data_IF_615065806429
#
_entry.id   IF_615065806429
#
_cell.length_a   1.000
_cell.length_b   1.000
_cell.length_c   1.000
_cell.angle_alpha   90.00
_cell.angle_beta   90.00
_cell.angle_gamma   90.00
#
_symmetry.space_group_name_H-M   'P 1'
#
loop_
_entity.id
_entity.type
_entity.pdbx_description
1 polymer ?
#
# COMPACT_ATOMS: atom_id res chain seq x y z
N UNK A 1 41.41 -12.00 7.82
CA UNK A 1 40.67 -12.41 7.06
C UNK A 1 39.22 -12.85 7.79
N UNK A 2 37.78 -12.60 8.00
CA UNK A 2 37.02 -13.06 8.67
C UNK A 2 36.50 -14.75 8.51
N UNK A 3 36.75 -15.26 9.65
CA UNK A 3 36.75 -17.26 9.88
C UNK A 3 35.70 -17.29 9.69
N UNK A 4 34.25 -16.20 9.51
CA UNK A 4 32.89 -16.86 9.24
C UNK A 4 32.99 -16.51 7.90
N UNK A 5 31.40 -17.20 6.77
CA UNK A 5 31.19 -17.17 5.69
C UNK A 5 30.37 -15.95 5.78
N UNK A 6 30.22 -15.09 4.31
CA UNK A 6 29.20 -14.28 4.76
C UNK A 6 27.65 -14.64 4.49
N UNK A 7 26.85 -14.15 5.02
CA UNK A 7 25.36 -14.78 4.98
C UNK A 7 24.61 -13.88 4.32
N UNK A 8 24.23 -14.39 3.29
CA UNK A 8 23.15 -13.80 2.64
C UNK A 8 21.84 -13.01 3.61
N UNK A 9 21.99 -11.58 3.01
CA UNK A 9 20.62 -10.79 3.65
C UNK A 9 20.34 -10.01 2.57
N UNK A 10 18.98 -10.61 1.92
CA UNK A 10 18.16 -9.97 1.13
C UNK A 10 17.53 -8.17 1.77
N UNK A 11 17.52 -7.91 2.42
CA UNK A 11 16.43 -6.70 3.29
C UNK A 11 17.25 -5.77 3.57
N UNK A 12 19.33 -6.10 3.61
CA UNK A 12 20.17 -5.61 3.68
C UNK A 12 20.20 -5.20 1.90
N UNK A 13 20.26 -6.24 0.91
CA UNK A 13 20.82 -5.97 -0.29
C UNK A 13 19.27 -4.47 -1.37
N UNK A 14 18.37 -4.87 -0.43
CA UNK A 14 16.99 -3.79 -0.94
C UNK A 14 17.45 -2.63 -0.14
N UNK A 15 18.33 -2.64 1.02
CA UNK A 15 18.20 -1.12 1.46
C UNK A 15 19.49 -0.27 0.60
N UNK A 16 20.63 -1.11 0.12
CA UNK A 16 21.80 -0.96 -0.37
C UNK A 16 21.12 -0.30 -1.75
N UNK A 17 20.12 -1.24 -2.50
CA UNK A 17 19.52 -0.45 -3.95
C UNK A 17 18.75 0.46 -3.52
N UNK A 18 17.85 0.68 -2.49
CA UNK A 18 17.38 1.73 -1.95
C UNK A 18 17.61 3.18 -2.36
N UNK A 19 18.72 2.83 -1.49
CA UNK A 19 20.16 4.52 -1.56
C UNK A 19 20.49 4.22 -2.59
N UNK A 20 21.39 3.70 -3.46
CA UNK A 20 21.55 3.76 -4.52
C UNK A 20 20.88 4.52 -6.01
N UNK A 21 19.36 3.73 -6.11
CA UNK A 21 18.90 4.11 -6.45
C UNK A 21 18.20 5.79 -6.36
N UNK A 22 18.24 6.04 -5.21
CA UNK A 22 17.85 7.70 -4.56
C UNK A 22 18.83 8.51 -5.23
N UNK A 23 19.91 7.88 -4.81
CA UNK A 23 21.47 9.09 -5.01
C UNK A 23 21.18 9.00 -7.01
N UNK A 24 21.12 8.32 -7.48
CA UNK A 24 20.92 8.71 -9.02
C UNK A 24 20.28 9.74 -9.68
N UNK A 25 20.95 10.92 -10.47
CA UNK A 25 20.41 12.01 -10.71
C UNK A 25 19.17 11.16 -11.44
N UNK A 26 17.47 11.98 -12.33
CA UNK A 26 16.56 11.48 -12.73
C UNK A 26 16.87 11.34 -14.51
N UNK A 27 18.40 12.05 -14.68
CA UNK A 27 18.54 11.55 -16.07
C UNK A 27 19.40 10.02 -16.26
N UNK A 28 19.61 9.90 -15.37
CA UNK A 28 20.61 8.54 -15.31
C UNK A 28 19.46 7.51 -14.74
N UNK A 29 18.88 7.64 -14.11
CA UNK A 29 17.24 6.45 -13.85
C UNK A 29 16.72 6.39 -14.84
N UNK A 30 16.47 7.36 -15.64
CA UNK A 30 15.54 7.38 -17.04
C UNK A 30 16.81 6.59 -18.02
N UNK A 31 18.21 6.67 -18.32
CA UNK A 31 19.01 5.97 -18.71
C UNK A 31 18.70 4.73 -18.47
N UNK A 32 19.39 4.54 -17.75
CA UNK A 32 19.47 2.86 -16.83
C UNK A 32 18.30 2.27 -16.68
N UNK A 33 17.21 2.98 -16.40
CA UNK A 33 15.92 2.03 -16.24
C UNK A 33 15.32 1.88 -17.79
N UNK A 34 15.87 2.66 -18.85
CA UNK A 34 14.83 2.25 -20.65
C UNK A 34 15.86 1.32 -20.70
N UNK A 35 17.15 1.24 -20.26
CA UNK A 35 18.19 0.21 -20.96
C UNK A 35 17.59 -1.06 -20.39
N UNK A 36 16.55 -1.33 -19.11
CA UNK A 36 16.49 -2.54 -18.25
C UNK A 36 15.14 -2.37 -19.24
N UNK A 37 14.36 -1.38 -19.18
CA UNK A 37 12.89 -1.89 -19.98
C UNK A 37 12.93 -2.27 -21.49
N UNK A 38 13.90 -1.75 -22.40
CA UNK A 38 13.84 -2.53 -23.79
C UNK A 38 14.35 -3.79 -23.45
N UNK A 39 14.72 -4.73 -22.74
CA UNK A 39 15.29 -5.89 -22.45
C UNK A 39 14.13 -6.80 -21.54
N UNK A 40 13.45 -6.09 -20.94
CA UNK A 40 12.59 -6.98 -19.85
C UNK A 40 11.47 -6.33 -20.09
N UNK A 41 10.42 -5.07 -20.45
CA UNK A 41 9.33 -4.56 -20.39
C UNK A 41 9.15 -3.73 -21.62
N UNK A 42 9.41 -4.11 -23.01
CA UNK A 42 9.81 -3.21 -23.95
C UNK A 42 8.10 -2.61 -24.37
N UNK A 43 7.01 -2.75 -23.95
CA UNK A 43 5.70 -1.89 -23.74
C UNK A 43 6.18 -0.44 -23.30
N UNK A 44 6.61 -0.87 -21.43
CA UNK A 44 7.02 0.37 -20.60
C UNK A 44 8.51 1.40 -22.05
N UNK A 45 9.14 0.48 -22.32
CA UNK A 45 10.51 0.95 -22.57
C UNK A 45 9.93 1.77 -24.13
N UNK A 46 9.13 1.79 -24.74
CA UNK A 46 7.91 2.40 -26.27
C UNK A 46 6.97 3.56 -25.56
N UNK A 47 6.70 3.38 -24.61
CA UNK A 47 6.29 4.54 -23.82
C UNK A 47 7.22 5.63 -22.61
N UNK A 48 8.26 4.87 -23.18
CA UNK A 48 9.30 6.20 -22.14
C UNK A 48 10.11 6.58 -23.28
N UNK A 49 10.43 5.90 -24.34
CA UNK A 49 10.50 6.84 -25.37
C UNK A 49 10.01 7.52 -26.24
N UNK A 50 8.77 7.34 -26.36
CA UNK A 50 7.37 7.82 -26.70
C UNK A 50 7.36 9.61 -26.20
N UNK A 51 7.77 9.34 -24.79
CA UNK A 51 7.35 10.49 -24.04
C UNK A 51 8.39 10.93 -23.15
N UNK A 52 9.46 11.04 -23.30
CA UNK A 52 10.94 11.42 -22.64
C UNK A 52 10.91 12.29 -21.27
N UNK A 53 10.33 13.72 -21.95
CA UNK A 53 10.48 14.84 -21.12
C UNK A 53 9.06 14.58 -19.65
N UNK A 54 8.33 14.12 -20.14
CA UNK A 54 7.09 13.60 -19.31
C UNK A 54 7.06 12.72 -18.50
N UNK A 55 8.24 11.51 -18.88
CA UNK A 55 8.88 10.24 -17.90
C UNK A 55 9.90 10.73 -16.93
N UNK A 56 10.55 11.82 -17.43
CA UNK A 56 11.79 12.02 -16.62
C UNK A 56 10.97 13.11 -15.34
N UNK A 57 9.60 14.19 -15.80
CA UNK A 57 9.37 14.54 -14.78
C UNK A 57 8.34 13.87 -13.97
N UNK A 58 7.94 12.98 -14.01
CA UNK A 58 7.07 11.67 -13.55
C UNK A 58 7.93 11.51 -12.24
N UNK A 59 9.48 10.46 -13.09
CA UNK A 59 10.15 9.91 -11.97
C UNK A 59 10.75 10.97 -11.38
N UNK A 60 10.73 12.52 -11.16
CA UNK A 60 11.92 13.46 -10.89
C UNK A 60 10.62 13.68 -9.58
N UNK A 61 9.44 13.44 -9.28
CA UNK A 61 8.65 13.84 -8.86
C UNK A 61 8.97 13.45 -7.03
N UNK A 62 8.98 14.19 -6.02
CA UNK A 62 9.56 14.12 -5.04
C UNK A 62 10.75 13.92 -4.75
N UNK A 63 11.66 13.52 -5.90
CA UNK A 63 13.04 13.16 -5.73
C UNK A 63 13.91 14.13 -5.24
N UNK A 64 15.03 13.60 -4.44
CA UNK A 64 16.17 14.55 -3.87
C UNK A 64 15.62 16.10 -3.75
N UNK A 65 14.70 15.50 -2.73
CA UNK A 65 13.90 16.20 -1.28
C UNK A 65 14.88 15.90 0.08
N UNK A 66 14.79 16.73 1.39
CA UNK A 66 14.88 16.11 2.31
C UNK A 66 13.92 14.54 2.67
N UNK A 67 13.02 14.41 2.02
CA UNK A 67 11.60 13.44 2.52
C UNK A 67 11.70 12.49 1.59
N UNK A 68 12.37 12.52 0.77
CA UNK A 68 12.56 11.64 -0.45
C UNK A 68 11.64 10.34 -0.08
N UNK A 69 10.81 9.57 -0.04
CA UNK A 69 10.19 8.56 0.19
C UNK A 69 10.87 7.14 -0.39
N UNK A 70 11.92 7.17 -1.34
CA UNK A 70 13.02 6.23 -1.91
C UNK A 70 12.05 5.11 -2.60
N UNK A 71 11.23 5.40 -3.43
CA UNK A 71 10.02 4.40 -3.86
C UNK A 71 10.73 3.68 -4.78
N UNK A 72 12.01 3.21 -4.98
CA UNK A 72 12.46 2.58 -6.01
C UNK A 72 13.84 1.73 -5.34
N UNK A 73 13.27 0.24 -5.33
CA UNK A 73 14.44 -0.47 -4.91
C UNK A 73 14.66 -1.55 -5.82
N UNK A 74 13.96 -1.39 -7.08
CA UNK A 74 14.75 -2.40 -8.72
C UNK A 74 14.45 -1.56 -9.70
N UNK A 75 14.91 -1.47 -10.73
CA UNK A 75 14.36 -0.93 -11.80
C UNK A 75 12.76 -1.57 -12.50
N UNK A 76 12.48 -2.94 -12.08
CA UNK A 76 10.87 -2.74 -12.14
C UNK A 76 10.34 -2.39 -11.41
N UNK A 77 10.31 -1.48 -10.25
CA UNK A 77 9.66 -0.39 -9.63
C UNK A 77 9.54 0.63 -10.57
N UNK A 78 9.93 1.12 -11.24
CA UNK A 78 9.68 1.92 -12.26
C UNK A 78 8.38 1.92 -13.43
N UNK A 79 8.09 0.82 -13.53
CA UNK A 79 6.53 0.78 -14.49
C UNK A 79 5.49 0.82 -13.22
N UNK A 80 6.01 0.41 -12.19
CA UNK A 80 4.64 0.59 -10.99
C UNK A 80 4.65 2.02 -10.69
N UNK A 81 5.31 3.05 -10.58
CA UNK A 81 5.67 4.20 -10.42
C UNK A 81 5.17 5.34 -11.47
N UNK A 82 5.39 4.64 -12.68
CA UNK A 82 5.24 5.37 -14.03
C UNK A 82 4.31 5.15 -14.81
N UNK A 83 3.54 4.30 -14.91
CA UNK A 83 2.46 3.38 -15.70
C UNK A 83 1.26 4.55 -16.17
N UNK A 84 0.82 4.46 -14.46
CA UNK A 84 -0.48 5.36 -14.71
C UNK A 84 -0.36 6.82 -15.28
N UNK A 85 0.99 7.65 -15.42
CA UNK A 85 0.60 8.71 -15.97
C UNK A 85 0.73 8.55 -17.29
N UNK A 86 0.97 7.68 -17.70
CA UNK A 86 0.39 7.75 -19.45
C UNK A 86 -0.73 7.29 -19.55
N UNK A 87 -1.53 8.47 -20.03
CA UNK A 87 -2.92 8.36 -20.99
C UNK A 87 -3.70 6.71 -21.21
N UNK A 88 -2.53 6.20 -21.97
CA UNK A 88 -2.89 5.17 -22.58
C UNK A 88 -2.79 3.78 -21.79
N UNK A 89 -2.03 4.14 -20.87
CA UNK A 89 -2.39 2.90 -19.77
C UNK A 89 -2.90 3.21 -18.81
N UNK A 90 -3.55 4.58 -18.14
CA UNK A 90 -4.22 4.98 -17.24
C UNK A 90 -5.66 4.49 -17.99
N UNK A 91 -6.49 4.82 -19.13
CA UNK A 91 -7.59 3.99 -19.30
C UNK A 91 -7.50 2.32 -19.13
N UNK A 92 -6.31 2.01 -19.65
CA UNK A 92 -6.63 0.19 -18.93
C UNK A 92 -6.84 0.16 -17.75
N UNK A 93 -6.22 0.87 -16.54
CA UNK A 93 -6.04 0.82 -15.24
C UNK A 93 -7.48 1.24 -14.77
N UNK A 94 -8.46 2.01 -15.40
CA UNK A 94 -9.54 2.21 -15.20
C UNK A 94 -10.58 1.35 -15.14
N UNK A 95 -10.51 0.47 -15.87
CA UNK A 95 -11.21 -0.66 -16.38
C UNK A 95 -10.39 -2.39 -15.11
N UNK A 96 -9.77 -1.92 -14.50
CA UNK A 96 -9.72 -2.90 -13.16
C UNK A 96 -9.35 -2.32 -11.82
N UNK A 97 -10.30 -1.23 -12.03
CA UNK A 97 -9.91 -0.25 -10.84
C UNK A 97 -10.91 -0.89 -9.96
N UNK A 98 -10.59 -0.93 -8.52
CA UNK A 98 -11.32 -1.80 -7.43
C UNK A 98 -12.65 -0.58 -7.35
N UNK A 99 -13.94 -1.24 -6.81
CA UNK A 99 -15.20 -0.48 -6.35
C UNK A 99 -15.01 0.17 -5.34
N UNK A 100 -15.23 1.52 -5.44
CA UNK A 100 -15.41 2.24 -4.03
C UNK A 100 -16.01 1.57 -3.02
N UNK A 101 -15.80 1.58 -1.92
CA UNK A 101 -16.00 1.03 -0.30
C UNK A 101 -17.61 1.72 -0.71
N UNK A 102 -18.29 0.36 0.22
CA UNK A 102 -19.74 0.92 -0.34
C UNK A 102 -20.38 1.48 1.14
N UNK A 103 -19.70 2.19 2.11
CA UNK A 103 -19.35 3.23 2.48
C UNK A 103 -19.74 4.72 2.41
N UNK A 104 -19.19 4.81 1.00
CA UNK A 104 -19.36 6.35 0.54
C UNK A 104 -20.29 6.35 -0.63
N UNK A 105 -21.58 6.98 -0.62
CA UNK A 105 -22.51 7.02 -1.38
C UNK A 105 -22.09 7.39 -2.70
N UNK A 106 -22.88 7.55 -3.84
CA UNK A 106 -22.33 7.94 -5.11
C UNK A 106 -22.81 9.54 -5.32
N UNK A 107 -23.28 9.90 -4.46
CA UNK A 107 -24.43 11.37 -3.96
C UNK A 107 -23.04 12.49 -3.51
N UNK A 108 -22.74 11.46 -2.69
CA UNK A 108 -20.98 12.47 -2.06
C UNK A 108 -19.87 12.52 -2.74
N UNK A 109 -19.42 11.15 -3.44
CA UNK A 109 -18.76 11.03 -4.62
C UNK A 109 -18.91 12.30 -5.51
N UNK A 110 -19.88 12.64 -6.17
CA UNK A 110 -19.90 13.54 -6.77
C UNK A 110 -19.77 14.83 -6.44
N UNK A 111 -20.73 14.96 -5.45
CA UNK A 111 -20.87 16.00 -4.57
C UNK A 111 -19.15 16.67 -4.13
N UNK A 112 -18.03 15.80 -3.59
CA UNK A 112 -16.96 16.03 -3.51
C UNK A 112 -16.10 16.09 -4.75
N UNK A 113 -16.11 15.64 -5.91
CA UNK A 113 -15.31 15.78 -7.47
C UNK A 113 -15.72 16.73 -7.42
N UNK A 114 -17.49 17.60 -7.49
CA UNK A 114 -17.74 18.98 -8.14
C UNK A 114 -16.88 19.81 -6.96
N UNK A 115 -17.28 19.78 -5.81
CA UNK A 115 -16.67 21.24 -4.94
C UNK A 115 -15.28 21.19 -4.91
N UNK A 116 -14.48 19.85 -5.53
CA UNK A 116 -12.54 19.91 -5.60
C UNK A 116 -12.50 20.54 -6.49
N UNK A 117 -13.45 20.42 -8.24
CA UNK A 117 -13.43 21.07 -8.78
C UNK A 117 -13.31 22.79 -9.30
N UNK A 118 -14.49 23.28 -8.66
CA UNK A 118 -14.85 24.58 -8.58
C UNK A 118 -13.84 25.25 -7.51
N UNK A 119 -13.18 25.05 -6.29
CA UNK A 119 -12.68 25.53 -5.24
C UNK A 119 -11.55 25.36 -4.77
N UNK A 120 -10.63 23.90 -5.43
CA UNK A 120 -9.53 23.89 -5.48
C UNK A 120 -8.04 24.57 -6.74
N UNK A 121 -7.20 25.32 -5.67
CA UNK A 121 -6.37 26.04 -6.11
C UNK A 121 -4.81 25.56 -6.35
N UNK A 122 -4.20 25.07 -7.11
CA UNK A 122 -3.12 24.79 -6.77
C UNK A 122 -1.67 25.89 -7.16
N UNK A 123 -1.59 26.91 -6.67
CA UNK A 123 -0.98 27.93 -6.94
C UNK A 123 -0.50 28.08 -5.37
N UNK A 124 -1.06 27.67 -4.57
CA UNK A 124 0.00 27.59 -3.17
C UNK A 124 0.77 26.52 -2.73
N UNK A 125 1.62 26.31 -1.79
CA UNK A 125 2.11 25.16 -1.31
C UNK A 125 1.44 23.74 -0.79
N UNK A 126 2.10 22.74 -0.41
CA UNK A 126 1.69 21.46 -0.14
C UNK A 126 0.49 21.32 1.07
N UNK A 127 1.10 22.29 1.90
CA UNK A 127 0.24 22.56 3.23
C UNK A 127 -0.57 22.96 3.20
N UNK A 128 -0.80 24.24 2.00
CA UNK A 128 -2.25 25.05 1.45
C UNK A 128 -2.97 24.26 0.29
N UNK A 129 -2.51 23.30 0.01
CA UNK A 129 -3.37 22.51 -0.91
C UNK A 129 -4.04 21.50 -0.18
N UNK A 130 -3.36 20.82 1.46
CA UNK A 130 -3.97 19.99 1.81
C UNK A 130 -5.19 20.77 3.11
N UNK A 131 -5.10 21.82 3.65
CA UNK A 131 -6.21 22.83 3.90
C UNK A 131 -6.91 22.62 2.85
N UNK A 132 -6.71 23.19 2.08
CA UNK A 132 -7.95 22.98 0.99
C UNK A 132 -8.72 22.17 0.41
N UNK A 133 -7.71 20.75 0.64
CA UNK A 133 -8.45 19.61 0.69
C UNK A 133 -9.35 19.25 2.14
N UNK A 134 -9.46 19.72 3.10
CA UNK A 134 -10.14 19.47 4.22
C UNK A 134 -10.91 20.00 4.66
N UNK A 135 -10.96 21.67 3.67
CA UNK A 135 -12.12 22.22 3.63
C UNK A 135 -13.56 21.69 3.00
N UNK A 136 -12.55 21.45 1.85
CA UNK A 136 -13.51 20.40 0.70
C UNK A 136 -14.36 19.61 1.05
N UNK A 137 -13.49 18.68 1.80
CA UNK A 137 -14.07 17.14 2.99
C UNK A 137 -14.94 17.91 3.98
N UNK A 138 -14.97 18.89 4.57
CA UNK A 138 -15.98 19.15 5.63
C UNK A 138 -17.46 19.44 4.57
N UNK A 139 -17.46 20.55 3.64
CA UNK A 139 -18.34 20.62 2.78
C UNK A 139 -19.40 19.88 2.37
N UNK A 140 -18.77 18.38 2.05
CA UNK A 140 -19.43 17.06 1.45
C UNK A 140 -19.54 15.73 2.30
N UNK A 141 -19.70 16.23 3.99
CA UNK A 141 -19.87 15.44 4.58
C UNK A 141 -19.18 13.98 4.66
N UNK A 142 -17.95 14.07 4.06
CA UNK A 142 -17.02 13.47 4.51
C UNK A 142 -16.62 12.82 5.68
N UNK A 143 -16.49 13.47 6.31
CA UNK A 143 -16.07 13.93 7.96
C UNK A 143 -17.07 12.62 8.58
N UNK A 144 -18.23 12.92 7.89
CA UNK A 144 -19.56 12.22 9.13
C UNK A 144 -19.36 10.64 8.87
N UNK A 145 -19.03 10.64 7.20
CA UNK A 145 -18.90 8.82 6.80
C UNK A 145 -17.96 8.47 7.57
N UNK A 146 -16.83 9.28 7.73
CA UNK A 146 -15.03 8.34 7.72
C UNK A 146 -15.50 8.51 9.19
N UNK A 147 -15.76 9.12 10.53
CA UNK A 147 -16.21 8.71 11.63
C UNK A 147 -16.84 7.48 12.14
N UNK A 148 -18.01 7.21 11.27
CA UNK A 148 -19.05 6.18 11.76
C UNK A 148 -18.73 4.82 11.19
N UNK A 149 -17.74 5.34 10.47
CA UNK A 149 -16.89 3.31 9.90
C UNK A 149 -15.37 2.86 10.54
N UNK A 150 -15.47 4.07 11.40
CA UNK A 150 -14.51 4.05 12.44
C UNK A 150 -15.07 3.02 13.96
N UNK A 151 -15.94 3.75 14.05
CA UNK A 151 -16.78 3.04 15.36
C UNK A 151 -17.49 1.65 14.87
N UNK A 152 -18.01 0.97 13.64
CA UNK A 152 -17.96 0.06 13.52
C UNK A 152 -16.96 -1.25 13.70
N UNK A 153 -16.15 -0.97 12.72
CA UNK A 153 -15.05 -1.88 13.30
C UNK A 153 -14.66 -2.32 14.33
N UNK A 154 -15.19 -1.19 15.78
CA UNK A 154 -14.89 -1.69 17.33
C UNK A 154 -15.67 -2.31 17.78
N UNK A 155 -17.58 -1.80 17.66
CA UNK A 155 -18.18 -2.87 17.83
C UNK A 155 -18.14 -4.26 17.04
N UNK A 156 -17.72 -4.50 16.21
CA UNK A 156 -17.78 -5.74 15.61
C UNK A 156 -16.40 -6.69 16.35
N UNK A 157 -15.67 -6.02 16.83
CA UNK A 157 -14.54 -6.64 17.19
C UNK A 157 -14.67 -6.62 19.05
N UNK A 158 -15.79 -6.21 19.62
CA UNK A 158 -16.20 -6.53 21.01
C UNK A 158 -17.06 -7.82 21.30
N UNK A 159 -18.33 -7.44 19.90
CA UNK A 159 -19.11 -9.08 20.43
C UNK A 159 -18.50 -10.16 20.23
N UNK A 160 -17.79 -10.14 19.60
CA UNK A 160 -16.65 -11.09 18.80
C UNK A 160 -15.81 -12.10 20.35
N UNK A 161 -15.34 -10.79 21.31
CA UNK A 161 -14.91 -10.91 22.24
C UNK A 161 -15.64 -11.43 24.01
N UNK A 162 -16.87 -10.56 23.71
CA UNK A 162 -18.06 -11.31 24.45
C UNK A 162 -18.99 -12.27 24.48
N UNK A 163 -18.33 -12.65 23.49
CA UNK A 163 -18.98 -14.34 23.50
C UNK A 163 -18.57 -15.76 23.24
N UNK A 164 -17.01 -15.29 23.98
CA UNK A 164 -15.81 -16.26 24.29
C UNK A 164 -15.85 -16.53 25.14
N UNK A 165 -16.70 -15.77 26.75
CA UNK A 165 -16.58 -15.84 28.36
C UNK A 165 -17.41 -16.59 28.58
N UNK A 166 -18.38 -17.11 28.04
CA UNK A 166 -19.83 -18.36 28.60
C UNK A 166 -18.93 -19.75 28.44
N UNK A 167 -18.30 -19.96 27.17
CA UNK A 167 -17.51 -21.58 27.56
C UNK A 167 -16.65 -21.97 28.23
N UNK A 168 -16.63 -21.71 29.25
CA UNK A 168 -15.58 -22.49 29.93
C UNK A 168 -15.78 -22.42 31.75
N UNK A 169 -17.35 -23.18 31.93
CA UNK A 169 -17.79 -23.89 33.27
C UNK A 169 -18.58 -25.06 33.03
N UNK A 170 -18.69 -25.27 31.50
CA UNK A 170 -19.67 -26.31 31.55
C UNK A 170 -19.41 -27.88 31.25
N UNK A 171 -17.85 -27.89 30.42
CA UNK A 171 -17.66 -28.53 30.14
C UNK A 171 -16.13 -29.78 30.57
N UNK A 172 -15.82 -29.59 31.73
CA UNK A 172 -14.82 -29.82 33.04
C UNK A 172 -15.27 -30.85 34.10
N UNK A 173 -16.65 -31.11 33.67
CA UNK A 173 -17.44 -32.04 34.94
C UNK A 173 -17.76 -33.10 34.17
N UNK A 174 -17.41 -33.77 33.27
CA UNK A 174 -17.71 -34.98 32.33
C UNK A 174 -16.78 -35.98 32.23
N UNK A 175 -15.79 -35.62 33.05
CA UNK A 175 -14.61 -36.52 32.78
C UNK A 175 -13.72 -36.84 33.80
N UNK A 176 -14.44 -36.83 35.54
CA UNK A 176 -14.12 -37.80 36.47
C UNK A 176 -15.01 -38.68 37.37
N UNK A 177 -15.41 -39.40 36.03
CA UNK A 177 -16.33 -40.30 36.54
C UNK A 177 -17.03 -41.84 35.54
N UNK A 178 -15.83 -42.31 35.25
CA UNK A 178 -15.93 -43.75 35.37
C UNK A 178 -14.56 -44.68 35.40
N UNK A 179 -14.15 -44.83 36.69
CA UNK A 179 -13.87 -45.98 37.30
C UNK A 179 -13.39 -47.31 36.37
N UNK A 180 -12.68 -47.48 36.52
CA UNK A 180 -12.16 -48.65 36.77
C UNK A 180 -11.95 -49.69 35.43
N UNK A 181 -10.53 -50.24 35.58
CA UNK A 181 -10.17 -51.26 34.24
C UNK A 181 -8.39 -51.41 34.36
N UNK A 182 -8.12 -51.86 35.39
CA UNK A 182 -6.61 -52.23 35.57
C UNK A 182 -5.82 -52.97 34.18
N UNK A 183 -4.90 -53.82 34.40
CA UNK A 183 -4.02 -53.76 33.72
C UNK A 183 -3.30 -53.44 32.45
N UNK A 184 -2.00 -53.52 31.84
CA UNK A 184 -1.23 -54.34 32.85
C UNK A 184 0.03 -54.29 31.55
N UNK A 185 1.16 -54.69 32.13
CA UNK A 185 2.21 -54.53 30.98
C UNK A 185 3.52 -53.78 30.54
N UNK A 186 4.00 -53.34 29.87
CA UNK A 186 5.80 -53.96 31.17
C UNK A 186 7.08 -53.21 30.00
N UNK A 187 8.02 -53.02 30.87
CA UNK A 187 9.14 -52.65 30.15
C UNK A 187 9.91 -52.72 29.07
N UNK A 188 10.52 -51.88 27.87
CA UNK A 188 11.66 -52.43 27.84
C UNK A 188 12.68 -51.24 26.93
N UNK A 189 13.70 -50.74 27.35
CA UNK A 189 15.04 -51.01 26.89
C UNK A 189 14.97 -48.62 26.49
#
# INVERSE_FOLDING_TARGET
MNVAGPLFDFVKIQNINNNYLSLLSTAELYAQGLVRAEKYSPELAELMKKYPDYTQQALNIERHTEKDPKRFTLYTDISKNILFFYDEERENLKTQKPDFPENIPLETRKAFAQEYAENFDLSGDVLTWFDQLKEIGKNTDLQVIMLNSSSEDSSEKCETLQCSSEFSSAEQNKLQTSSLGGRGWGEKE
#
